data_IF_590818661324
#
_entry.id   IF_590818661324
#
_cell.length_a   1.000
_cell.length_b   1.000
_cell.length_c   1.000
_cell.angle_alpha   90.00
_cell.angle_beta   90.00
_cell.angle_gamma   90.00
#
_symmetry.space_group_name_H-M   'P 1'
#
loop_
_entity.id
_entity.type
_entity.pdbx_description
1 polymer ?
#
# COMPACT_ATOMS: atom_id res chain seq x y z
N UNK A 1 -16.47 25.97 -12.77
CA UNK A 1 -16.43 24.73 -12.46
C UNK A 1 -15.06 24.14 -12.73
N UNK A 2 -13.85 24.36 -11.80
CA UNK A 2 -12.71 24.20 -11.40
C UNK A 2 -12.38 22.05 -11.71
N UNK A 3 -11.97 22.14 -12.86
CA UNK A 3 -11.43 20.72 -12.92
C UNK A 3 -10.48 19.97 -11.94
N UNK A 4 -10.97 19.36 -11.28
CA UNK A 4 -10.64 18.68 -9.97
C UNK A 4 -9.29 18.14 -10.25
N UNK A 5 -7.88 18.39 -10.40
CA UNK A 5 -6.46 18.28 -10.70
C UNK A 5 -6.31 16.74 -9.87
N UNK A 6 -6.38 15.78 -10.52
CA UNK A 6 -5.95 14.21 -10.36
C UNK A 6 -4.79 14.53 -9.58
N UNK A 7 -4.38 13.96 -8.65
CA UNK A 7 -2.78 13.81 -8.29
C UNK A 7 -2.28 12.99 -8.78
N UNK A 8 -1.46 13.90 -9.51
CA UNK A 8 -1.08 12.70 -10.69
C UNK A 8 0.29 11.98 -10.35
N UNK A 9 0.76 12.44 -8.88
CA UNK A 9 2.53 11.66 -8.11
C UNK A 9 1.95 10.21 -7.61
N UNK A 10 0.32 10.42 -6.54
CA UNK A 10 -0.07 8.95 -6.14
C UNK A 10 -0.54 8.17 -6.65
N UNK A 11 -0.98 8.39 -8.01
CA UNK A 11 -1.57 8.08 -9.16
C UNK A 11 -0.21 7.07 -9.92
N UNK A 12 0.80 7.72 -9.87
CA UNK A 12 1.62 7.32 -10.63
C UNK A 12 2.58 6.50 -9.77
N UNK A 13 2.16 6.59 -8.39
CA UNK A 13 2.83 5.52 -7.49
C UNK A 13 2.84 4.17 -7.50
N UNK A 14 1.10 4.62 -7.40
CA UNK A 14 0.30 2.91 -7.45
C UNK A 14 0.45 1.86 -8.95
N UNK A 15 0.20 2.94 -10.01
CA UNK A 15 0.14 2.25 -11.63
C UNK A 15 1.72 1.47 -11.63
N UNK A 16 2.48 2.63 -11.54
CA UNK A 16 4.06 2.16 -11.86
C UNK A 16 4.98 1.58 -11.06
N UNK A 17 4.85 1.37 -9.61
CA UNK A 17 5.38 0.91 -8.61
C UNK A 17 4.98 0.09 -7.93
N UNK A 18 3.52 0.09 -7.27
CA UNK A 18 3.14 -0.93 -5.90
C UNK A 18 2.52 -2.06 -7.20
N UNK A 19 1.89 -1.54 -8.04
CA UNK A 19 1.05 -2.39 -8.95
C UNK A 19 1.97 -3.08 -9.91
N UNK A 20 2.80 -2.96 -10.15
CA UNK A 20 4.01 -3.21 -10.66
C UNK A 20 4.91 -4.31 -10.00
N UNK A 21 5.10 -3.82 -8.50
CA UNK A 21 6.00 -4.79 -7.82
C UNK A 21 4.91 -6.20 -7.16
N UNK A 22 3.59 -6.19 -6.61
CA UNK A 22 2.46 -6.78 -6.56
C UNK A 22 2.03 -6.76 -7.36
N UNK A 23 1.45 -7.70 -9.07
CA UNK A 23 0.44 -7.76 -9.64
C UNK A 23 -1.00 -8.19 -8.55
N UNK A 24 -0.64 -8.40 -8.03
CA UNK A 24 -2.05 -9.23 -7.06
C UNK A 24 -2.81 -8.21 -6.13
N UNK A 25 -2.38 -6.82 -6.07
CA UNK A 25 -2.66 -5.86 -5.54
C UNK A 25 -3.97 -5.03 -6.61
N UNK A 26 -2.97 -5.12 -7.77
CA UNK A 26 -3.93 -4.79 -8.76
C UNK A 26 -5.04 -5.48 -9.27
N UNK A 27 -4.76 -6.79 -9.41
CA UNK A 27 -5.72 -7.99 -9.66
C UNK A 27 -7.26 -7.57 -8.51
N UNK A 28 -6.94 -7.66 -7.41
CA UNK A 28 -7.93 -7.33 -6.23
C UNK A 28 -8.32 -5.61 -6.45
N UNK A 29 -7.15 -4.63 -6.55
CA UNK A 29 -8.52 -3.85 -6.77
C UNK A 29 -9.20 -3.36 -7.97
N UNK A 30 -8.68 -4.16 -9.10
CA UNK A 30 -9.52 -4.11 -9.86
C UNK A 30 -11.18 -5.19 -10.07
N UNK A 31 -10.74 -6.07 -9.19
CA UNK A 31 -12.17 -6.78 -8.48
C UNK A 31 -12.95 -5.96 -7.80
N UNK A 32 -12.37 -4.52 -7.28
CA UNK A 32 -13.21 -3.38 -6.28
C UNK A 32 -13.81 -2.98 -6.78
N UNK A 33 -13.37 -2.65 -8.22
CA UNK A 33 -14.14 -1.94 -9.23
C UNK A 33 -15.27 -2.53 -10.09
N UNK A 34 -15.63 -3.29 -10.29
CA UNK A 34 -16.51 -3.67 -10.91
C UNK A 34 -17.86 -4.35 -10.69
N UNK A 35 -18.05 -3.22 -9.58
CA UNK A 35 -18.95 -3.40 -8.55
C UNK A 35 -20.24 -2.46 -8.78
N UNK A 36 -20.97 -1.95 -9.48
CA UNK A 36 -22.52 -1.11 -8.99
C UNK A 36 -23.10 -1.00 -10.57
N UNK A 37 -23.76 -2.35 -10.89
CA UNK A 37 -25.00 -2.44 -11.83
C UNK A 37 -26.40 -2.64 -11.40
N UNK A 38 -26.64 -1.35 -11.29
CA UNK A 38 -27.82 -0.58 -10.95
C UNK A 38 -29.69 -1.21 -11.14
N UNK A 39 -28.54 -2.38 -12.05
CA UNK A 39 -30.17 -3.56 -12.13
C UNK A 39 -29.87 -4.63 -10.97
N UNK A 40 -29.19 -5.11 -10.64
CA UNK A 40 -29.31 -6.10 -9.99
C UNK A 40 -28.87 -6.39 -8.38
N UNK A 41 -28.16 -5.62 -7.84
CA UNK A 41 -27.47 -5.68 -6.71
C UNK A 41 -28.75 -4.33 -5.57
N UNK A 42 -29.21 -4.97 -4.44
CA UNK A 42 -29.95 -4.54 -3.51
C UNK A 42 -29.00 -3.40 -2.95
N UNK A 43 -27.40 -3.50 -2.34
CA UNK A 43 -26.17 -2.77 -1.81
C UNK A 43 -26.28 -1.37 -3.28
N UNK A 44 -26.64 -1.53 -4.45
CA UNK A 44 -26.73 -0.47 -4.98
C UNK A 44 -27.74 0.45 -5.64
N UNK A 45 -28.64 -0.31 -5.11
CA UNK A 45 -30.39 0.57 -5.16
C UNK A 45 -30.84 0.97 -3.56
N UNK A 46 -29.62 0.77 -2.77
CA UNK A 46 -30.23 0.94 -1.34
C UNK A 46 -30.57 2.69 -1.39
N UNK A 47 -31.73 2.99 -1.20
CA UNK A 47 -32.13 4.22 -0.71
C UNK A 47 -31.18 5.30 0.22
N UNK A 48 -31.04 6.22 0.01
CA UNK A 48 -30.17 7.23 1.44
C UNK A 48 -31.14 7.66 1.66
N UNK A 49 -31.58 7.45 2.94
CA UNK A 49 -33.02 8.06 3.57
C UNK A 49 -32.31 9.57 4.26
N UNK A 50 -30.96 10.20 3.71
CA UNK A 50 -30.73 11.49 4.50
C UNK A 50 -31.59 12.44 4.19
N UNK A 51 -31.59 13.61 5.79
CA UNK A 51 -32.37 15.14 5.19
C UNK A 51 -31.73 15.83 4.47
N UNK A 52 -30.21 15.58 4.66
CA UNK A 52 -29.36 16.57 4.15
C UNK A 52 -28.95 16.64 2.56
N UNK A 53 -28.88 17.73 1.20
CA UNK A 53 -28.62 17.38 0.01
C UNK A 53 -26.78 16.59 0.11
N UNK A 54 -27.19 15.37 -0.51
CA UNK A 54 -26.28 14.41 -0.81
C UNK A 54 -25.68 14.50 -2.35
N UNK A 55 -24.27 14.81 -2.54
CA UNK A 55 -23.66 15.23 -3.80
C UNK A 55 -23.58 13.86 -4.18
N UNK A 56 -24.02 13.64 -5.59
CA UNK A 56 -23.96 12.61 -6.58
C UNK A 56 -22.99 11.64 -6.54
N UNK A 57 -22.08 12.26 -6.79
CA UNK A 57 -20.73 11.53 -6.71
C UNK A 57 -20.45 11.08 -5.43
N UNK A 58 -20.52 11.23 -4.44
CA UNK A 58 -20.83 10.68 -2.73
C UNK A 58 -22.07 9.56 -2.98
N UNK A 59 -23.03 9.90 -3.38
CA UNK A 59 -24.24 8.44 -3.63
C UNK A 59 -23.18 7.99 -4.34
N UNK A 60 -22.74 7.87 -5.33
CA UNK A 60 -21.93 6.53 -6.12
C UNK A 60 -21.41 5.81 -5.58
N UNK A 61 -20.23 6.40 -5.01
CA UNK A 61 -18.76 5.91 -4.26
C UNK A 61 -19.74 5.15 -3.22
N UNK A 62 -20.16 5.74 -2.27
CA UNK A 62 -21.16 4.98 -1.12
C UNK A 62 -22.17 3.29 -1.05
N UNK A 63 -22.49 3.77 -2.74
CA UNK A 63 -23.26 2.57 -3.04
C UNK A 63 -22.24 1.70 -3.48
N UNK A 64 -20.88 1.59 -4.12
CA UNK A 64 -19.63 1.33 -4.92
C UNK A 64 -18.88 0.36 -3.10
N UNK A 65 -18.99 1.31 -2.16
CA UNK A 65 -18.52 0.73 -0.86
C UNK A 65 -19.38 0.04 -0.74
N UNK A 66 -20.41 0.23 -0.65
CA UNK A 66 -21.63 -0.96 0.31
C UNK A 66 -21.68 -2.20 -0.63
N UNK A 67 -21.97 -2.44 -1.90
CA UNK A 67 -21.14 -3.76 -2.63
C UNK A 67 -20.17 -4.70 -2.05
N UNK A 68 -19.21 -3.58 -2.52
CA UNK A 68 -18.06 -4.23 -1.94
C UNK A 68 -18.02 -5.41 -0.75
N UNK A 69 -18.36 -4.47 0.57
CA UNK A 69 -18.76 -5.05 1.91
C UNK A 69 -19.38 -6.04 1.69
N UNK A 70 -20.96 -6.14 0.73
CA UNK A 70 -21.52 -7.41 0.73
C UNK A 70 -20.81 -8.58 0.02
N UNK A 71 -19.92 -7.61 -0.63
CA UNK A 71 -19.24 -8.96 -1.88
C UNK A 71 -18.24 -9.92 -0.64
N UNK A 72 -17.92 -9.22 0.16
CA UNK A 72 -16.63 -9.44 1.13
C UNK A 72 -16.85 -10.24 2.42
N UNK A 73 -18.46 -10.01 2.87
CA UNK A 73 -19.33 -10.72 3.93
C UNK A 73 -19.91 -12.31 3.06
N UNK A 74 -19.70 -12.57 1.89
CA UNK A 74 -20.96 -13.66 0.92
C UNK A 74 -19.53 -15.07 1.73
N UNK A 75 -20.00 -15.89 2.35
CA UNK A 75 -19.34 -17.16 2.38
C UNK A 75 -19.17 -17.72 0.77
N UNK A 76 -17.90 -17.64 0.71
CA UNK A 76 -17.32 -18.00 -0.69
C UNK A 76 -17.39 -16.51 -1.69
N UNK A 77 -16.83 -15.49 -0.99
CA UNK A 77 -17.00 -14.24 -1.57
C UNK A 77 -16.38 -13.97 -2.54
N UNK A 78 -16.87 -13.24 -3.34
CA UNK A 78 -16.58 -12.74 -5.69
C UNK A 78 -15.02 -12.78 -5.26
N UNK A 79 -14.75 -12.51 -4.29
CA UNK A 79 -12.90 -12.08 -4.87
C UNK A 79 -12.49 -13.75 -4.58
N UNK A 80 -11.11 -13.11 -5.85
CA UNK A 80 -10.39 -14.85 -5.69
C UNK A 80 -9.19 -14.68 -4.94
N UNK A 81 -8.69 -13.07 -4.93
CA UNK A 81 -7.30 -12.94 -4.88
C UNK A 81 -7.56 -12.84 -2.89
N UNK A 82 -6.06 -12.57 -2.67
CA UNK A 82 -6.32 -12.86 -0.98
C UNK A 82 -6.78 -13.96 -0.18
N UNK A 83 -7.76 -14.88 -0.44
CA UNK A 83 -8.17 -15.58 -0.13
C UNK A 83 -7.95 -16.53 1.35
N UNK A 84 -8.48 -16.51 2.09
CA UNK A 84 -8.36 -17.01 3.36
C UNK A 84 -7.11 -15.53 4.29
N UNK A 85 -7.07 -15.00 3.39
CA UNK A 85 -5.93 -13.81 4.07
C UNK A 85 -6.74 -12.29 4.37
N UNK A 86 -8.04 -12.61 5.49
CA UNK A 86 -8.65 -11.43 5.61
C UNK A 86 -7.88 -10.11 5.95
N UNK A 87 -7.02 -10.47 7.13
CA UNK A 87 -5.79 -8.75 7.14
C UNK A 87 -5.52 -8.52 5.79
N UNK A 88 -4.69 -9.00 4.59
CA UNK A 88 -4.45 -8.48 3.49
C UNK A 88 -5.57 -7.91 2.76
N UNK A 89 -6.72 -8.16 2.96
CA UNK A 89 -7.87 -8.13 2.14
C UNK A 89 -8.34 -6.91 2.59
N UNK A 90 -8.93 -6.53 4.30
CA UNK A 90 -8.98 -5.27 4.49
C UNK A 90 -8.24 -4.13 4.23
N UNK A 91 -6.27 -4.70 4.33
CA UNK A 91 -5.26 -4.05 4.18
C UNK A 91 -5.68 -2.93 2.78
N UNK A 92 -5.86 -4.07 1.54
CA UNK A 92 -5.82 -3.34 0.55
C UNK A 92 -7.28 -2.99 0.49
N UNK A 93 -8.50 -3.07 0.55
CA UNK A 93 -9.64 -2.22 0.44
C UNK A 93 -9.50 -1.14 1.21
N UNK A 94 -8.75 -1.06 2.08
CA UNK A 94 -8.24 0.64 2.63
C UNK A 94 -7.34 1.07 1.77
N UNK A 95 -6.56 0.90 1.43
CA UNK A 95 -5.50 0.89 -0.01
C UNK A 95 -6.43 1.69 -1.13
N UNK A 96 -7.87 0.84 -1.40
CA UNK A 96 -8.50 1.14 -2.78
C UNK A 96 -9.37 2.41 -2.10
N UNK A 97 -10.07 2.31 -1.45
CA UNK A 97 -10.74 3.35 -0.32
C UNK A 97 -10.10 4.82 -0.47
N UNK A 98 -8.97 5.00 0.17
CA UNK A 98 -8.31 5.80 0.31
C UNK A 98 -7.91 6.49 -1.53
N UNK A 99 -6.97 5.76 -2.31
CA UNK A 99 -6.95 5.76 -3.56
C UNK A 99 -8.49 7.01 -4.37
N UNK A 100 -9.22 5.66 -3.98
CA UNK A 100 -10.53 6.63 -4.53
C UNK A 100 -11.00 7.68 -4.19
N UNK A 101 -10.74 7.85 -2.85
CA UNK A 101 -11.37 9.17 -2.39
C UNK A 101 -10.25 10.58 -2.66
N UNK A 102 -9.46 9.95 -3.48
CA UNK A 102 -8.24 11.00 -3.65
C UNK A 102 -8.64 11.16 -5.33
N UNK A 103 -8.26 10.02 -5.87
CA UNK A 103 -8.79 9.92 -7.53
C UNK A 103 -10.27 10.92 -7.58
N UNK A 104 -11.31 10.50 -7.30
CA UNK A 104 -12.50 11.52 -7.14
C UNK A 104 -12.89 12.72 -6.79
N UNK A 105 -11.98 13.10 -6.12
CA UNK A 105 -11.56 14.60 -5.37
C UNK A 105 -12.24 15.28 -4.86
N UNK A 106 -12.55 14.85 -3.76
CA UNK A 106 -13.86 14.87 -2.29
C UNK A 106 -12.41 15.56 -1.50
N UNK A 107 -13.20 16.54 -1.10
CA UNK A 107 -13.16 17.55 0.01
C UNK A 107 -13.30 16.67 0.88
N UNK A 108 -12.92 17.58 2.41
CA UNK A 108 -13.60 17.19 3.86
C UNK A 108 -14.72 16.70 3.97
N UNK A 109 -15.39 17.66 3.48
CA UNK A 109 -16.67 17.97 3.74
C UNK A 109 -17.33 16.46 3.15
N UNK A 110 -17.23 16.38 2.07
CA UNK A 110 -18.04 15.30 1.40
C UNK A 110 -17.14 13.70 1.94
N UNK A 111 -16.05 13.77 2.41
CA UNK A 111 -15.44 12.58 3.28
C UNK A 111 -16.37 12.84 4.60
N UNK A 112 -16.65 13.59 5.11
CA UNK A 112 -17.31 13.73 6.11
C UNK A 112 -18.82 12.95 5.93
N UNK A 113 -19.49 13.30 4.90
CA UNK A 113 -20.64 12.81 4.08
C UNK A 113 -20.29 11.29 4.03
N UNK A 114 -19.45 10.60 3.25
CA UNK A 114 -19.29 9.69 3.00
C UNK A 114 -19.27 9.14 4.32
N UNK A 115 -18.67 9.04 5.71
CA UNK A 115 -18.63 8.43 6.36
C UNK A 115 -20.06 8.22 7.31
N UNK A 116 -20.57 9.85 7.30
CA UNK A 116 -22.37 9.73 7.78
C UNK A 116 -22.94 8.64 6.96
N UNK A 117 -22.64 8.63 6.21
CA UNK A 117 -23.97 7.44 5.53
C UNK A 117 -23.59 5.80 5.85
N UNK A 118 -22.74 5.71 6.75
CA UNK A 118 -22.65 4.41 7.33
C UNK A 118 -23.20 4.34 8.87
N UNK A 119 -23.60 5.31 9.32
CA UNK A 119 -24.63 5.64 10.21
C UNK A 119 -23.39 4.85 11.82
N UNK A 120 -22.38 4.90 11.79
CA UNK A 120 -21.51 4.19 12.67
C UNK A 120 -21.30 5.38 13.69
N UNK A 121 -21.36 5.29 15.05
CA UNK A 121 -21.45 6.22 16.15
C UNK A 121 -20.15 6.75 16.63
N UNK A 122 -18.68 5.59 16.18
CA UNK A 122 -17.27 5.82 16.13
C UNK A 122 -17.07 6.39 15.19
N UNK A 123 -17.57 7.41 14.02
CA UNK A 123 -16.99 7.94 12.65
C UNK A 123 -16.03 6.94 11.99
N UNK A 124 -16.68 5.69 11.97
CA UNK A 124 -16.00 4.59 11.20
C UNK A 124 -16.77 4.19 10.41
N UNK A 125 -16.09 3.28 9.29
CA UNK A 125 -16.59 2.43 8.38
C UNK A 125 -16.58 1.07 8.45
N UNK A 126 -17.08 0.08 9.46
CA UNK A 126 -16.98 -1.32 10.07
C UNK A 126 -17.86 -1.80 9.10
N UNK A 127 -17.00 -3.30 8.55
CA UNK A 127 -17.57 -4.28 7.87
C UNK A 127 -16.97 -5.81 7.93
N UNK A 128 -17.48 -6.30 8.01
CA UNK A 128 -17.17 -7.81 8.16
C UNK A 128 -16.64 -9.18 6.88
N UNK A 129 -15.76 -9.36 7.20
CA UNK A 129 -14.45 -10.18 5.87
C UNK A 129 -15.00 -12.04 6.23
N UNK A 130 -15.45 -12.46 6.05
CA UNK A 130 -15.69 -13.98 6.06
C UNK A 130 -14.98 -15.12 6.28
N UNK A 131 -14.77 -15.97 7.37
CA UNK A 131 -13.37 -16.76 6.82
C UNK A 131 -14.31 -17.70 5.87
N UNK A 132 -13.63 -18.46 4.46
CA UNK A 132 -13.72 -19.63 3.88
C UNK A 132 -12.79 -20.75 4.40
N UNK A 133 -13.36 -21.55 5.58
CA UNK A 133 -13.17 -22.56 5.86
C UNK A 133 -13.57 -23.84 4.58
N UNK A 134 -12.86 -24.28 3.77
CA UNK A 134 -13.29 -24.94 2.78
C UNK A 134 -13.83 -26.32 3.40
N UNK A 135 -14.08 -26.63 4.34
CA UNK A 135 -15.33 -27.25 4.88
C UNK A 135 -16.27 -26.41 5.52
N UNK A 136 -17.95 -27.40 5.33
CA UNK A 136 -18.56 -26.77 5.83
C UNK A 136 -18.77 -27.00 7.45
N UNK A 137 -17.83 -27.15 8.42
CA UNK A 137 -18.13 -27.32 9.90
C UNK A 137 -18.62 -26.10 10.26
N UNK A 138 -19.45 -25.53 10.51
CA UNK A 138 -19.77 -24.39 11.54
C UNK A 138 -19.78 -25.31 13.03
N UNK A 139 -18.79 -25.76 13.44
CA UNK A 139 -18.89 -26.16 14.98
C UNK A 139 -17.64 -25.17 15.49
N UNK A 140 -18.72 -23.96 16.13
CA UNK A 140 -18.73 -23.73 17.46
C UNK A 140 -16.86 -23.70 18.35
N UNK A 141 -16.23 -23.11 17.34
CA UNK A 141 -15.05 -22.31 17.63
C UNK A 141 -14.93 -21.09 18.56
N UNK A 142 -14.07 -20.41 19.79
CA UNK A 142 -14.55 -19.47 20.08
C UNK A 142 -13.73 -18.40 19.42
N UNK A 143 -13.15 -18.52 17.84
CA UNK A 143 -12.63 -17.92 17.33
C UNK A 143 -13.23 -17.43 16.22
N UNK A 144 -14.06 -16.02 16.17
CA UNK A 144 -14.94 -15.60 15.55
C UNK A 144 -14.58 -15.63 14.02
N UNK A 145 -16.15 -16.71 13.47
CA UNK A 145 -16.02 -16.54 11.72
C UNK A 145 -15.67 -15.51 11.04
N UNK A 146 -15.50 -14.15 11.39
CA UNK A 146 -15.84 -13.02 10.74
C UNK A 146 -14.62 -11.85 11.42
N UNK A 147 -13.23 -11.73 10.49
CA UNK A 147 -12.67 -10.42 10.67
C UNK A 147 -13.63 -9.63 10.42
N UNK A 148 -13.25 -8.17 11.35
CA UNK A 148 -13.80 -6.93 11.55
C UNK A 148 -12.73 -6.44 10.81
N UNK A 149 -13.07 -5.13 9.63
CA UNK A 149 -12.31 -4.29 8.81
C UNK A 149 -13.00 -2.88 9.52
N UNK A 150 -12.11 -2.46 9.41
CA UNK A 150 -12.34 -0.96 10.12
C UNK A 150 -11.75 -0.11 10.02
N UNK A 151 -12.58 0.86 8.71
CA UNK A 151 -11.55 2.19 8.02
C UNK A 151 -12.42 3.35 9.20
N UNK A 152 -10.77 3.86 9.85
CA UNK A 152 -11.17 5.36 10.83
C UNK A 152 -11.43 6.27 10.09
N UNK A 153 -12.48 7.29 10.25
CA UNK A 153 -12.47 8.66 9.45
C UNK A 153 -11.27 9.77 9.93
N UNK A 154 -11.25 10.00 8.67
CA UNK A 154 -10.00 11.15 8.41
C UNK A 154 -9.59 12.06 7.36
N UNK A 155 -9.32 13.04 7.84
CA UNK A 155 -8.99 14.12 6.66
C UNK A 155 -8.50 13.73 5.41
N UNK A 156 -8.57 14.45 4.19
CA UNK A 156 -7.88 14.75 3.19
C UNK A 156 -6.40 14.61 2.95
N UNK A 157 -5.88 15.15 4.42
CA UNK A 157 -4.38 14.92 4.12
C UNK A 157 -4.32 14.21 5.21
N UNK A 158 -4.64 13.21 6.00
CA UNK A 158 -4.74 12.18 6.51
C UNK A 158 -4.82 11.16 5.44
N UNK A 159 -5.31 10.69 5.14
CA UNK A 159 -6.44 9.88 4.00
C UNK A 159 -4.44 9.69 2.81
N UNK A 160 -4.37 10.74 2.19
CA UNK A 160 -3.22 11.17 1.32
C UNK A 160 -1.71 10.56 2.04
N UNK A 161 -1.33 10.52 3.43
CA UNK A 161 -0.45 9.98 4.36
C UNK A 161 -0.60 8.76 4.16
N UNK A 162 -1.74 8.06 4.81
CA UNK A 162 -2.29 6.91 4.45
C UNK A 162 -1.90 6.03 3.22
N UNK A 163 -2.31 6.70 2.28
CA UNK A 163 -2.07 6.07 0.72
C UNK A 163 -0.96 5.97 0.88
N UNK A 164 -0.14 7.22 0.90
CA UNK A 164 1.88 7.24 0.72
C UNK A 164 2.49 6.34 1.28
N UNK A 165 1.76 6.10 2.46
CA UNK A 165 2.40 4.76 3.59
C UNK A 165 2.24 3.42 2.92
N UNK A 166 1.24 3.29 2.48
CA UNK A 166 0.96 1.92 1.85
C UNK A 166 1.90 1.53 0.39
N UNK A 167 1.77 2.96 -0.18
CA UNK A 167 3.02 2.68 -0.94
C UNK A 167 4.18 2.36 -1.15
N UNK A 168 4.72 3.42 0.14
CA UNK A 168 6.03 3.09 0.76
C UNK A 168 6.21 1.96 1.34
N UNK A 169 5.71 1.37 2.36
CA UNK A 169 5.51 -0.01 2.78
C UNK A 169 5.33 -1.06 2.00
N UNK A 170 4.65 -1.39 0.65
CA UNK A 170 4.93 -2.13 -0.39
C UNK A 170 5.82 -2.34 -0.56
N UNK A 171 6.49 -1.15 -1.39
CA UNK A 171 7.95 -0.96 -1.89
C UNK A 171 8.89 -0.99 -0.90
N UNK A 172 9.00 -1.28 0.14
CA UNK A 172 9.96 -1.51 1.53
C UNK A 172 10.91 -2.33 1.30
N UNK A 173 12.19 -2.12 0.90
CA UNK A 173 13.29 -2.60 0.94
C UNK A 173 14.03 -3.29 2.35
N UNK A 174 14.12 -4.06 3.05
CA UNK A 174 14.26 -4.64 4.36
C UNK A 174 15.38 -4.28 4.36
N UNK A 175 16.80 -4.86 3.22
CA UNK A 175 17.73 -5.05 3.27
C UNK A 175 18.60 -3.67 3.27
N UNK A 176 17.82 -2.59 2.90
CA UNK A 176 18.41 -1.55 2.49
C UNK A 176 17.59 -0.05 3.48
N UNK A 177 16.52 -0.62 4.56
CA UNK A 177 15.87 0.13 5.67
C UNK A 177 14.94 1.24 4.80
N UNK A 178 14.77 1.58 3.55
CA UNK A 178 13.90 1.95 3.15
C UNK A 178 13.46 1.62 1.14
N UNK A 179 12.49 2.85 1.35
CA UNK A 179 11.40 2.39 0.29
C UNK A 179 12.12 2.43 -1.40
N UNK A 180 12.00 1.48 -2.43
CA UNK A 180 12.23 1.85 -3.77
C UNK A 180 11.57 3.04 -4.29
N UNK A 181 10.50 3.59 -3.99
CA UNK A 181 9.63 4.72 -4.17
C UNK A 181 10.73 5.97 -3.73
N UNK A 182 11.28 5.63 -2.85
CA UNK A 182 11.76 7.43 -1.86
C UNK A 182 12.03 8.62 -2.90
N UNK A 183 13.43 8.06 -3.99
CA UNK A 183 13.67 9.09 -4.49
C UNK A 183 12.16 9.92 -5.68
N UNK A 184 11.28 8.97 -6.02
CA UNK A 184 10.04 9.69 -6.87
C UNK A 184 9.12 10.32 -5.53
N UNK A 185 9.30 10.07 -3.96
CA UNK A 185 8.36 10.81 -3.25
C UNK A 185 9.16 12.03 -2.70
N UNK A 186 10.69 11.61 -2.43
CA UNK A 186 11.42 12.89 -2.05
C UNK A 186 11.15 14.43 -3.33
N UNK A 187 10.96 13.79 -4.49
CA UNK A 187 10.87 14.74 -5.93
C UNK A 187 9.94 15.32 -6.07
N UNK A 188 8.68 15.31 -4.99
CA UNK A 188 7.07 15.49 -5.16
C UNK A 188 6.82 16.51 -3.72
N UNK A 189 5.54 16.88 -4.03
CA UNK A 189 5.20 17.50 -2.98
C UNK A 189 4.97 17.05 -1.61
N UNK A 190 4.82 15.26 -1.50
CA UNK A 190 5.01 14.44 -0.82
C UNK A 190 6.19 14.01 0.12
N UNK A 191 7.24 14.62 -0.27
CA UNK A 191 8.53 14.22 0.43
C UNK A 191 8.55 14.40 1.69
N UNK A 192 7.52 15.31 2.72
CA UNK A 192 7.53 15.35 4.01
C UNK A 192 7.41 14.04 5.15
N UNK A 193 5.58 13.86 4.30
CA UNK A 193 4.73 13.02 3.96
C UNK A 193 5.07 11.57 4.95
N UNK A 194 6.31 10.54 4.61
CA UNK A 194 6.56 9.69 5.37
C UNK A 194 7.02 10.17 6.85
N UNK A 195 8.16 11.14 6.95
CA UNK A 195 9.01 11.29 7.90
C UNK A 195 8.39 12.16 9.08
N UNK A 196 7.37 13.00 8.39
CA UNK A 196 6.38 13.28 9.44
C UNK A 196 5.17 12.06 9.97
N UNK A 197 5.10 11.14 9.91
CA UNK A 197 4.12 9.81 10.29
C UNK A 197 5.29 9.08 11.03
N UNK A 198 6.37 8.90 10.66
CA UNK A 198 7.06 8.27 11.28
C UNK A 198 7.79 9.15 12.71
N UNK A 199 7.84 10.22 12.46
CA UNK A 199 8.32 11.53 13.82
C UNK A 199 6.78 11.24 14.93
N UNK A 200 5.62 11.11 14.25
CA UNK A 200 3.92 11.32 15.03
C UNK A 200 4.38 9.87 15.52
N UNK A 201 4.61 8.67 14.63
CA UNK A 201 4.86 7.14 15.30
C UNK A 201 5.44 7.22 16.71
N UNK A 202 7.14 8.06 16.49
CA UNK A 202 7.73 8.03 17.81
C UNK A 202 7.30 8.69 18.89
N UNK A 203 6.61 10.02 18.94
CA UNK A 203 6.62 10.92 20.02
C UNK A 203 5.50 10.33 20.98
N UNK A 204 4.75 9.38 20.83
CA UNK A 204 4.09 8.19 22.16
C UNK A 204 2.75 8.55 22.96
N UNK A 205 3.03 10.20 23.19
CA UNK A 205 2.57 11.00 23.99
C UNK A 205 2.54 12.13 23.73
N UNK A 206 1.36 13.15 24.47
CA UNK A 206 1.07 14.09 24.21
C UNK A 206 -0.71 14.53 23.18
N UNK A 207 -1.17 15.50 23.43
CA UNK A 207 -2.63 15.88 22.54
C UNK A 207 -2.11 15.74 20.92
N UNK A 208 -1.39 15.83 20.59
CA UNK A 208 -0.73 14.93 19.14
C UNK A 208 -1.06 13.94 18.87
N UNK A 209 -0.28 12.92 19.57
CA UNK A 209 -0.74 11.33 19.79
C UNK A 209 -2.17 11.07 19.52
N UNK A 210 -3.05 11.76 20.53
CA UNK A 210 -4.57 11.27 20.19
C UNK A 210 -5.26 11.55 19.05
N UNK A 211 -4.62 12.89 18.28
CA UNK A 211 -5.01 13.35 17.06
C UNK A 211 -4.73 12.20 16.03
N UNK A 212 -2.96 12.00 15.94
CA UNK A 212 -2.52 10.69 15.31
C UNK A 212 -2.38 9.33 15.44
N UNK A 213 -3.74 9.09 16.44
CA UNK A 213 -4.00 7.27 16.91
C UNK A 213 -4.17 7.07 16.18
N UNK A 214 -5.28 6.99 15.08
CA UNK A 214 -5.48 6.55 14.29
C UNK A 214 -4.63 6.29 12.65
N UNK A 215 -4.04 7.20 12.47
CA UNK A 215 -3.01 7.02 11.72
C UNK A 215 -1.61 6.27 11.86
N UNK A 216 -1.31 5.88 13.31
CA UNK A 216 -0.70 5.15 13.98
C UNK A 216 -0.61 3.77 13.77
N UNK A 217 -2.26 3.49 14.58
CA UNK A 217 -2.82 2.18 14.71
C UNK A 217 -2.99 1.50 13.20
N UNK A 218 -3.36 1.95 12.21
CA UNK A 218 -2.96 1.96 10.65
C UNK A 218 -1.99 1.64 9.89
N UNK A 219 -0.93 2.66 10.39
CA UNK A 219 0.52 1.92 10.28
C UNK A 219 0.89 1.08 11.07
N UNK A 220 0.76 0.43 12.16
CA UNK A 220 1.09 -0.78 12.94
C UNK A 220 0.08 -1.94 12.22
N UNK A 221 -0.60 -1.80 11.90
CA UNK A 221 -1.33 -2.85 10.71
C UNK A 221 -0.97 -3.58 9.71
N UNK A 222 -0.44 -2.34 8.84
CA UNK A 222 0.33 -2.21 7.85
C UNK A 222 1.87 -3.26 7.97
N UNK A 223 2.64 -2.81 8.77
CA UNK A 223 3.75 -2.84 9.12
C UNK A 223 3.73 -4.25 9.72
N UNK A 224 2.46 -5.34 10.58
CA UNK A 224 2.28 -6.81 10.94
C UNK A 224 2.40 -7.12 10.02
N UNK A 225 1.43 -6.67 8.65
CA UNK A 225 1.03 -7.73 7.66
C UNK A 225 2.49 -7.80 6.64
N UNK A 226 3.28 -6.66 6.35
CA UNK A 226 4.65 -6.99 5.84
C UNK A 226 6.00 -7.71 6.82
N UNK A 227 5.40 -8.12 8.10
CA UNK A 227 6.34 -8.08 8.76
C UNK A 227 7.73 -6.86 9.22
N UNK A 228 7.41 -6.11 9.23
CA UNK A 228 8.08 -4.34 9.27
C UNK A 228 8.22 -4.37 10.85
N UNK A 229 9.72 -4.69 11.31
CA UNK A 229 9.35 -4.13 12.91
C UNK A 229 9.85 -2.64 13.19
N UNK A 230 10.52 -2.29 12.21
CA UNK A 230 10.90 -0.42 12.78
C UNK A 230 10.98 -0.22 10.94
N UNK A 231 10.47 1.57 10.85
CA UNK A 231 10.22 2.03 9.65
C UNK A 231 11.79 3.10 10.16
N UNK A 232 12.77 3.57 9.25
CA UNK A 232 13.27 4.30 9.00
C UNK A 232 13.22 5.75 8.66
N UNK A 233 13.19 6.75 9.31
CA UNK A 233 13.45 8.21 8.68
C UNK A 233 13.72 7.98 6.71
N UNK A 234 13.22 8.60 5.88
CA UNK A 234 13.55 8.46 4.72
C UNK A 234 14.35 9.40 4.37
N UNK A 235 15.20 9.44 3.77
CA UNK A 235 16.66 10.60 3.23
C UNK A 235 16.26 11.05 1.55
N UNK A 236 15.92 12.19 1.33
CA UNK A 236 16.00 12.80 0.12
C UNK A 236 17.63 13.27 0.46
N UNK A 237 18.35 13.24 -1.38
CA UNK A 237 19.40 13.41 -1.65
C UNK A 237 19.09 14.77 -1.74
N UNK A 238 20.14 16.33 -1.27
CA UNK A 238 19.64 17.41 -1.24
C UNK A 238 20.07 18.02 -2.68
N UNK A 239 20.67 16.90 -3.42
CA UNK A 239 21.55 17.36 -4.78
C UNK A 239 20.15 17.44 -6.44
N UNK A 240 18.99 17.22 -6.25
CA UNK A 240 18.21 17.48 -7.66
C UNK A 240 17.49 18.70 -7.65
N UNK A 241 17.68 19.54 -6.30
CA UNK A 241 16.62 20.72 -6.81
C UNK A 241 17.38 21.87 -7.90
N UNK A 242 17.99 21.69 -8.24
CA UNK A 242 18.94 22.43 -9.46
C UNK A 242 19.11 22.29 -10.48
N UNK A 243 18.02 21.16 -11.70
CA UNK A 243 17.81 20.77 -12.65
C UNK A 243 16.71 21.09 -13.52
N UNK A 244 15.76 21.46 -12.59
CA UNK A 244 14.20 21.89 -13.22
C UNK A 244 14.11 23.47 -13.07
N UNK A 245 14.82 24.21 -12.84
CA UNK A 245 15.13 25.74 -12.98
C UNK A 245 15.57 26.40 -14.21
N UNK A 246 16.11 25.35 -15.31
CA UNK A 246 17.06 26.10 -16.32
C UNK A 246 16.67 25.58 -17.76
N UNK A 247 15.25 25.73 -17.63
CA UNK A 247 14.41 25.61 -18.82
C UNK A 247 13.27 26.75 -19.86
N UNK A 248 13.57 27.91 -18.93
CA UNK A 248 13.28 29.01 -20.54
C UNK A 248 14.34 30.10 -20.51
N UNK A 249 13.89 30.08 -22.12
CA UNK A 249 14.60 31.18 -22.76
C UNK A 249 15.71 31.00 -22.96
N UNK A 250 16.49 30.19 -24.36
CA UNK A 250 17.54 31.21 -24.71
C UNK A 250 17.12 31.07 -26.17
N UNK A 251 16.95 32.59 -26.86
CA UNK A 251 16.46 32.96 -27.87
C UNK A 251 17.64 33.02 -28.91
N UNK A 252 17.68 32.48 -30.30
CA UNK A 252 19.07 32.27 -30.96
C UNK A 252 19.30 33.41 -31.33
N UNK A 253 20.57 33.88 -31.65
CA UNK A 253 20.92 35.34 -32.27
C UNK A 253 22.45 34.40 -32.83
N UNK A 254 22.35 34.59 -34.29
CA UNK A 254 23.61 34.02 -35.28
C UNK A 254 25.03 34.36 -34.88
N UNK A 255 25.93 33.81 -35.68
CA UNK A 255 27.58 34.07 -35.05
C UNK A 255 28.22 34.61 -36.05
N UNK A 256 29.24 35.28 -35.10
CA UNK A 256 30.52 36.34 -36.00
C UNK A 256 31.24 35.33 -35.04
N UNK A 257 32.35 34.92 -36.79
CA UNK A 257 33.56 34.71 -36.15
C UNK A 257 34.74 35.04 -35.52
N UNK A 258 35.35 34.73 -34.91
CA UNK A 258 37.30 34.52 -34.92
C UNK A 258 37.39 33.69 -34.09
N UNK A 259 39.04 32.79 -34.63
CA UNK A 259 39.08 31.62 -33.80
C UNK A 259 40.57 32.22 -33.28
N UNK A 260 41.17 31.42 -31.86
CA UNK A 260 42.52 31.65 -31.30
C UNK A 260 42.68 30.10 -30.74
N UNK A 261 43.09 29.40 -31.50
CA UNK A 261 43.68 28.15 -31.14
C UNK A 261 44.39 27.70 -29.57
N UNK A 262 44.19 26.72 -28.60
CA UNK A 262 45.18 26.26 -28.26
C UNK A 262 44.67 24.91 -27.88
N UNK A 263 45.47 23.74 -28.45
CA UNK A 263 45.29 22.55 -28.54
C UNK A 263 45.50 22.06 -26.72
N UNK A 264 44.49 21.27 -26.18
CA UNK A 264 45.24 20.21 -25.42
C UNK A 264 44.40 19.17 -25.39
N UNK A 265 44.81 18.11 -25.94
CA UNK A 265 44.35 16.79 -26.50
C UNK A 265 43.88 16.05 -25.14
N UNK A 266 42.76 15.54 -24.52
CA UNK A 266 42.20 14.49 -23.84
C UNK A 266 41.76 13.71 -24.90
N UNK A 267 42.42 12.48 -24.47
CA UNK A 267 41.37 11.25 -25.02
C UNK A 267 39.98 10.63 -24.37
N UNK A 268 38.99 10.87 -24.83
CA UNK A 268 38.07 10.41 -24.28
C UNK A 268 37.72 8.95 -24.94
N UNK A 269 38.19 8.00 -24.52
CA UNK A 269 38.05 6.51 -24.49
C UNK A 269 36.89 6.08 -24.04
N UNK A 270 35.44 6.14 -25.51
CA UNK A 270 34.16 5.38 -25.13
C UNK A 270 34.23 3.98 -24.44
N UNK A 271 33.23 4.30 -23.40
CA UNK A 271 32.87 3.23 -22.14
C UNK A 271 31.41 2.33 -23.29
N UNK A 272 31.94 1.71 -24.36
CA UNK A 272 30.78 1.22 -25.27
C UNK A 272 31.75 -0.14 -25.44
N UNK A 273 32.81 -0.99 -25.22
CA UNK A 273 33.47 -2.11 -25.49
C UNK A 273 33.15 -2.75 -24.04
N UNK A 274 33.10 -2.99 -22.77
CA UNK A 274 32.78 -3.96 -22.12
C UNK A 274 31.73 -4.46 -21.95
N UNK A 275 30.61 -4.04 -22.86
CA UNK A 275 29.22 -5.01 -22.32
C UNK A 275 29.32 -6.15 -23.37
N UNK A 276 30.50 -6.70 -24.54
CA UNK A 276 30.44 -7.19 -25.13
C UNK A 276 30.72 -8.63 -24.39
N UNK A 277 31.40 -9.15 -23.85
CA UNK A 277 32.57 -10.03 -22.75
C UNK A 277 31.55 -10.94 -22.33
N UNK A 278 30.59 -9.84 -21.05
CA UNK A 278 30.16 -10.19 -19.64
C UNK A 278 28.82 -11.42 -20.28
N UNK A 279 27.74 -11.03 -22.10
CA UNK A 279 27.25 -11.63 -22.38
C UNK A 279 27.90 -13.56 -23.03
N UNK A 280 28.92 -13.62 -23.17
CA UNK A 280 29.35 -14.43 -23.68
C UNK A 280 29.49 -15.84 -22.74
N UNK A 281 29.88 -15.27 -21.14
CA UNK A 281 30.20 -16.31 -20.39
C UNK A 281 28.65 -16.79 -19.58
N UNK A 282 27.83 -15.90 -19.83
CA UNK A 282 26.75 -16.57 -19.12
C UNK A 282 25.67 -17.56 -20.09
N UNK A 283 26.52 -17.46 -20.84
CA UNK A 283 25.78 -18.81 -22.32
C UNK A 283 25.57 -19.76 -22.16
N UNK A 284 27.21 -20.29 -21.62
CA UNK A 284 27.65 -21.56 -21.62
C UNK A 284 27.54 -22.27 -20.38
N UNK A 285 26.56 -22.50 -19.75
CA UNK A 285 26.53 -23.38 -18.60
C UNK A 285 24.84 -23.82 -18.38
N UNK A 286 24.54 -23.45 -19.38
CA UNK A 286 23.28 -24.78 -19.45
C UNK A 286 23.05 -25.57 -20.04
N UNK A 287 24.29 -26.56 -20.11
CA UNK A 287 24.34 -27.89 -20.17
C UNK A 287 24.78 -28.70 -19.20
N UNK A 288 24.53 -29.22 -17.87
CA UNK A 288 24.64 -30.50 -17.31
C UNK A 288 23.95 -31.00 -16.75
N UNK A 289 23.37 -32.05 -16.70
CA UNK A 289 22.06 -33.08 -16.39
C UNK A 289 23.01 -33.75 -14.79
N UNK A 290 22.41 -34.03 -13.56
CA UNK A 290 22.26 -35.51 -13.16
C UNK A 290 21.45 -35.23 -11.62
N UNK A 291 20.14 -35.80 -11.66
CA UNK A 291 19.74 -37.13 -10.70
C UNK A 291 20.07 -36.41 -9.00
N UNK A 292 18.63 -36.49 -8.40
CA UNK A 292 19.10 -36.59 -6.59
C UNK A 292 19.43 -38.05 -5.90
N UNK A 293 20.07 -37.44 -4.55
CA UNK A 293 19.18 -38.48 -4.27
C UNK A 293 18.70 -37.86 -2.62
N UNK A 294 18.13 -38.88 -2.03
CA UNK A 294 17.42 -38.58 -1.08
C UNK A 294 18.04 -38.65 0.43
N UNK A 295 17.69 -38.18 1.53
CA UNK A 295 18.35 -38.50 2.91
C UNK A 295 18.88 -37.28 3.24
N UNK A 296 18.51 -36.45 3.69
CA UNK A 296 19.08 -35.19 5.17
C UNK A 296 17.96 -34.99 5.96
N UNK A 297 17.37 -35.25 7.03
CA UNK A 297 16.48 -34.82 7.63
C UNK A 297 16.16 -35.73 8.86
N UNK A 298 16.86 -37.06 9.08
CA UNK A 298 17.05 -37.41 10.14
C UNK A 298 17.91 -37.61 11.27
N UNK A 299 18.09 -36.10 11.89
CA UNK A 299 18.79 -36.06 13.12
C UNK A 299 18.77 -35.20 13.66
N UNK A 300 17.72 -34.42 13.91
CA UNK A 300 17.69 -33.04 15.43
C UNK A 300 16.55 -33.56 15.69
N UNK A 301 16.31 -34.84 16.78
CA UNK A 301 14.98 -34.67 17.64
C UNK A 301 14.75 -35.14 18.87
N UNK A 302 15.72 -35.87 19.41
CA UNK A 302 15.59 -36.60 21.08
C UNK A 302 16.57 -35.80 21.69
N UNK A 303 16.72 -34.96 22.60
CA UNK A 303 17.11 -34.66 24.06
C UNK A 303 17.03 -33.38 24.54
N UNK A 304 15.37 -32.99 24.74
CA UNK A 304 14.85 -31.97 25.48
C UNK A 304 13.81 -32.53 26.22
N UNK A 305 13.73 -33.92 27.14
CA UNK A 305 12.62 -34.23 28.22
C UNK A 305 13.62 -34.52 29.61
N UNK A 306 14.00 -34.13 30.16
CA UNK A 306 14.29 -34.52 31.23
C UNK A 306 14.61 -33.47 32.55
N UNK A 307 13.40 -32.98 33.37
CA UNK A 307 13.72 -32.14 34.44
C UNK A 307 12.96 -31.84 34.73
N UNK A 308 11.55 -32.42 35.26
CA UNK A 308 11.53 -32.18 36.59
C UNK A 308 10.15 -32.89 37.64
N UNK A 309 10.67 -33.98 38.19
CA UNK A 309 9.20 -34.20 39.53
C UNK A 309 8.88 -33.09 40.07
N UNK A 310 7.78 -33.86 40.59
CA UNK A 310 6.69 -33.54 41.64
C UNK A 310 6.86 -32.48 42.78
N UNK A 311 5.97 -31.25 42.75
CA UNK A 311 5.34 -31.60 44.37
C UNK A 311 3.89 -30.93 43.76
N UNK A 312 2.97 -31.74 44.34
CA UNK A 312 2.12 -32.33 45.40
C UNK A 312 1.40 -30.89 45.73
N UNK A 313 -0.06 -31.96 46.19
CA UNK A 313 -1.08 -31.78 47.43
C UNK A 313 -2.47 -32.20 46.58
N UNK A 314 -2.54 -33.22 47.14
CA UNK A 314 -4.37 -33.38 47.81
C UNK A 314 -4.63 -33.68 49.16
N UNK A 315 -5.80 -33.07 49.48
CA UNK A 315 -6.43 -33.37 50.90
C UNK A 315 -7.35 -31.95 50.87
N UNK A 316 -8.29 -31.38 51.54
CA UNK A 316 -9.14 -32.37 51.80
C UNK A 316 -11.26 -31.97 51.77
#
# INVERSE_FOLDING_TARGET
MSGTKVDTTLKSLRENYTFQKNPYIQKFYNELESTCDNNISYSCKKEISNKEEINENVKKFYHKISENQSKLLRIGDNFSVFKGERSKRCMYFKYWFYDQVITNGFDNNQIKQIFKLFEDLDNNIKFYITHQSDNNDFTGSPNSPWFTCKICYSNLDHIKKLKLSLDYIENYDRTKNTSTISEVICNSEYKGYINEIIELYKSKSGDSYQQSKYLCDELDEFKKIHNINELFKMQCNAEHESLYGGLQQARPSSPTANPSLNKTISASLSIVSIFGIVSFLYKVNEENTTELPENLLDYVDTNSQRDNHNIGYNSV
#
